data_IF_107425845288
#
_entry.id   IF_107425845288
#
_cell.length_a   1.000
_cell.length_b   1.000
_cell.length_c   1.000
_cell.angle_alpha   90.00
_cell.angle_beta   90.00
_cell.angle_gamma   90.00
#
_symmetry.space_group_name_H-M   'P 1'
#
loop_
_entity.id
_entity.type
_entity.pdbx_description
1 polymer ?
#
# COMPACT_ATOMS: atom_id res chain seq x y z
N UNK A 1 8.06 5.95 -18.59
CA UNK A 1 8.14 5.89 -17.46
C UNK A 1 6.96 7.39 -17.34
N UNK A 2 6.05 7.33 -16.19
CA UNK A 2 5.73 8.34 -16.19
C UNK A 2 6.06 9.56 -15.06
N UNK A 3 6.07 10.97 -15.12
CA UNK A 3 6.40 11.93 -15.00
C UNK A 3 5.60 12.17 -13.44
N UNK A 4 5.21 10.77 -12.47
CA UNK A 4 4.22 11.53 -11.56
C UNK A 4 5.01 11.99 -10.17
N UNK A 5 4.37 12.96 -9.86
CA UNK A 5 5.04 13.20 -8.53
C UNK A 5 3.82 13.10 -7.39
N UNK A 6 4.41 13.16 -6.34
CA UNK A 6 3.63 12.94 -5.26
C UNK A 6 3.09 14.05 -4.89
N UNK A 7 1.43 14.41 -4.73
CA UNK A 7 0.87 15.72 -4.38
C UNK A 7 0.95 16.41 -3.21
N UNK A 8 1.07 16.99 -2.94
CA UNK A 8 1.14 17.70 -1.88
C UNK A 8 -0.23 17.33 -0.90
N UNK A 9 0.30 17.49 0.65
CA UNK A 9 -1.16 17.01 1.72
C UNK A 9 -0.40 16.10 2.39
N UNK A 10 -1.36 15.30 2.97
CA UNK A 10 -1.60 14.32 3.89
C UNK A 10 -1.32 12.67 3.40
N UNK A 11 -0.01 11.85 3.45
CA UNK A 11 -0.04 10.60 3.15
C UNK A 11 -0.15 10.19 4.72
N UNK A 12 -1.21 9.27 4.36
CA UNK A 12 -1.10 8.33 6.14
C UNK A 12 -0.80 7.10 5.84
N UNK A 13 0.11 6.95 6.82
CA UNK A 13 1.36 5.78 6.85
C UNK A 13 0.05 4.37 7.25
N UNK A 14 -0.51 3.79 6.41
CA UNK A 14 -1.85 3.03 6.68
C UNK A 14 -1.38 1.69 7.28
N UNK A 15 -1.71 0.87 8.29
CA UNK A 15 -1.92 -0.34 9.18
C UNK A 15 -2.16 -1.45 7.89
N UNK A 16 -1.85 -2.34 8.35
CA UNK A 16 -2.14 -3.54 7.44
C UNK A 16 -3.18 -4.46 8.22
N UNK A 17 -4.38 -4.23 8.28
CA UNK A 17 -5.65 -4.92 8.52
C UNK A 17 -5.72 -6.79 9.00
N UNK A 18 -5.94 -7.18 10.41
CA UNK A 18 -5.38 -8.67 10.01
C UNK A 18 -6.45 -8.93 10.96
N UNK A 19 -7.08 -10.17 10.88
CA UNK A 19 -8.15 -11.25 11.05
C UNK A 19 -7.38 -11.85 12.57
N UNK A 20 -8.66 -11.54 13.93
CA UNK A 20 -7.96 -12.53 14.91
C UNK A 20 -7.00 -13.80 15.18
N UNK A 21 -7.32 -14.57 13.57
CA UNK A 21 -6.35 -15.91 13.38
C UNK A 21 -4.68 -15.27 12.78
N UNK A 22 -4.78 -13.85 12.66
CA UNK A 22 -2.88 -13.21 11.74
C UNK A 22 -3.80 -13.43 10.52
N UNK A 23 -4.58 -13.88 9.71
CA UNK A 23 -5.18 -13.78 8.10
C UNK A 23 -5.19 -12.45 7.93
N UNK A 24 -5.04 -12.09 7.24
CA UNK A 24 -5.06 -10.58 6.42
C UNK A 24 -6.63 -10.71 6.40
N UNK A 25 -7.46 -9.48 6.68
CA UNK A 25 -8.87 -8.70 6.84
C UNK A 25 -8.91 -8.17 5.44
N UNK A 26 -9.31 -8.87 4.59
CA UNK A 26 -8.91 -7.91 2.75
C UNK A 26 -10.53 -7.14 3.23
N UNK A 27 -11.81 -7.67 4.09
CA UNK A 27 -12.73 -6.31 3.67
C UNK A 27 -12.36 -5.46 4.79
N UNK A 28 -11.95 -5.26 5.61
CA UNK A 28 -11.30 -4.22 6.31
C UNK A 28 -10.83 -3.17 5.85
N UNK A 29 -10.11 -3.14 4.96
CA UNK A 29 -9.28 -2.36 3.43
C UNK A 29 -10.24 -1.62 3.16
N UNK A 30 -11.39 -1.82 2.51
CA UNK A 30 -12.27 -0.46 2.05
C UNK A 30 -12.47 0.37 3.22
N UNK A 31 -12.91 -0.26 4.04
CA UNK A 31 -12.84 0.66 5.34
C UNK A 31 -11.96 1.36 5.70
N UNK A 32 -11.03 1.05 5.71
CA UNK A 32 -10.04 1.75 5.95
C UNK A 32 -9.74 2.75 4.85
N UNK A 33 -9.87 2.51 3.89
CA UNK A 33 -9.10 3.17 2.88
C UNK A 33 -10.60 4.71 2.50
N UNK A 34 -12.07 4.13 3.00
CA UNK A 34 -13.00 5.34 2.73
C UNK A 34 -12.74 6.27 3.96
N UNK A 35 -12.40 5.59 5.27
CA UNK A 35 -12.19 6.06 5.93
C UNK A 35 -10.97 7.63 6.12
N UNK A 36 -10.08 6.94 5.35
CA UNK A 36 -8.83 7.85 5.18
C UNK A 36 -9.28 9.16 4.00
N UNK A 37 -9.87 8.78 3.16
CA UNK A 37 -10.13 9.61 2.14
C UNK A 37 -11.46 10.75 2.83
N UNK A 38 -12.52 10.10 3.64
CA UNK A 38 -13.22 10.96 3.98
C UNK A 38 -13.14 11.67 5.06
N UNK A 39 -11.42 11.42 5.49
CA UNK A 39 -11.07 12.64 6.32
C UNK A 39 -9.61 13.33 5.97
N UNK A 40 -10.09 13.50 4.81
CA UNK A 40 -8.90 14.36 3.91
C UNK A 40 -7.50 13.94 3.77
N UNK A 41 -7.56 12.74 3.28
CA UNK A 41 -6.25 12.27 3.12
C UNK A 41 -5.98 12.29 1.59
N UNK A 42 -4.59 12.88 1.57
CA UNK A 42 -4.42 13.08 -0.19
C UNK A 42 -3.78 11.87 -0.67
N UNK A 43 -2.99 10.94 0.07
CA UNK A 43 -2.63 9.71 -0.24
C UNK A 43 -2.39 8.31 1.10
N UNK A 44 -1.85 7.45 0.70
CA UNK A 44 -1.66 6.56 1.44
C UNK A 44 -0.10 6.06 1.39
N UNK A 45 0.46 5.88 2.28
CA UNK A 45 1.46 4.87 2.16
C UNK A 45 1.17 3.44 2.84
N UNK A 46 1.58 2.12 1.86
CA UNK A 46 0.86 1.00 2.18
C UNK A 46 2.01 0.27 2.54
N UNK A 47 2.28 -0.59 3.17
CA UNK A 47 3.59 -1.69 2.74
C UNK A 47 4.53 -0.98 4.10
N UNK A 48 4.32 -0.24 4.77
CA UNK A 48 5.45 0.42 5.35
C UNK A 48 5.74 -0.42 6.42
N UNK A 49 6.52 0.41 7.51
CA UNK A 49 6.69 -0.35 9.14
C UNK A 49 5.38 -0.49 9.65
N UNK A 50 4.21 0.60 9.59
CA UNK A 50 3.03 0.35 10.26
C UNK A 50 1.96 -0.45 9.41
N UNK A 51 2.39 -0.81 8.23
CA UNK A 51 1.70 -1.86 7.87
C UNK A 51 2.35 -3.31 8.32
N UNK A 52 3.19 -3.38 9.04
CA UNK A 52 4.17 -4.77 9.21
C UNK A 52 3.95 -5.40 7.98
N UNK A 53 4.93 -4.92 6.88
CA UNK A 53 5.55 -5.18 5.76
C UNK A 53 6.63 -6.62 5.79
N UNK A 54 7.28 -6.40 6.84
CA UNK A 54 7.94 -7.68 7.33
C UNK A 54 7.82 -8.43 8.01
N UNK A 55 6.51 -8.76 7.96
CA UNK A 55 5.38 -9.69 8.73
C UNK A 55 5.10 -10.51 7.89
N UNK A 56 4.95 -10.26 6.31
CA UNK A 56 4.22 -10.50 5.46
C UNK A 56 4.70 -11.35 4.47
N UNK A 57 4.31 -12.69 3.74
CA UNK A 57 4.70 -13.35 2.62
C UNK A 57 4.58 -12.61 1.64
N UNK A 58 5.30 -12.70 0.63
CA UNK A 58 5.11 -12.22 -0.87
C UNK A 58 3.58 -12.35 -1.27
N UNK A 59 3.33 -13.31 -1.43
CA UNK A 59 1.98 -13.24 -1.58
C UNK A 59 0.72 -12.66 -0.73
N UNK A 60 0.84 -12.32 0.18
CA UNK A 60 -0.05 -11.59 1.58
C UNK A 60 0.30 -10.07 0.76
N UNK A 61 1.85 -9.78 0.29
CA UNK A 61 2.04 -8.23 0.28
C UNK A 61 1.07 -8.19 -1.07
N UNK A 62 1.10 -9.33 -2.27
CA UNK A 62 0.66 -8.79 -3.61
C UNK A 62 -0.85 -8.63 -3.25
N UNK A 63 -1.59 -9.19 -2.27
CA UNK A 63 -3.11 -8.92 -1.87
C UNK A 63 -3.05 -7.75 -1.35
N UNK A 64 -2.71 -7.45 -0.48
CA UNK A 64 -2.87 -6.00 0.47
C UNK A 64 -2.13 -4.93 -0.98
N UNK A 65 -1.58 -5.19 -1.96
CA UNK A 65 -0.99 -4.09 -2.93
C UNK A 65 -2.27 -3.86 -3.96
N UNK A 66 -3.24 -4.96 -4.09
CA UNK A 66 -4.18 -5.59 -5.01
C UNK A 66 -5.15 -4.52 -3.96
N UNK A 67 -5.20 -4.85 -2.77
CA UNK A 67 -6.62 -4.60 -2.44
C UNK A 67 -6.41 -3.37 -1.95
N UNK A 68 -5.57 -2.66 -1.89
CA UNK A 68 -5.26 -1.32 -1.98
C UNK A 68 -6.05 -0.05 -2.97
N UNK A 69 -5.38 -1.15 -4.17
CA UNK A 69 -5.35 -0.59 -5.43
C UNK A 69 -7.12 -0.64 -5.72
N UNK A 70 -7.44 -1.54 -5.07
CA UNK A 70 -8.87 -1.78 -5.94
C UNK A 70 -9.47 -0.74 -5.23
N UNK A 71 -9.66 -0.93 -3.91
CA UNK A 71 -10.67 -0.07 -2.91
C UNK A 71 -10.47 1.18 -3.15
N UNK A 72 -9.34 1.65 -3.32
CA UNK A 72 -8.74 3.26 -3.72
C UNK A 72 -9.73 3.39 -4.76
N UNK A 73 -9.59 3.23 -5.73
CA UNK A 73 -10.04 3.37 -7.44
C UNK A 73 -9.81 4.56 -7.57
N UNK A 74 -8.36 5.14 -7.35
CA UNK A 74 -7.99 6.27 -7.58
C UNK A 74 -8.35 7.57 -6.98
N UNK A 75 -8.98 7.22 -5.99
CA UNK A 75 -8.84 8.70 -5.32
C UNK A 75 -7.97 9.45 -4.86
N UNK A 76 -7.04 8.08 -4.10
CA UNK A 76 -5.47 9.29 -3.20
C UNK A 76 -4.49 8.46 -4.39
N UNK A 77 -3.12 9.31 -3.94
CA UNK A 77 -2.38 8.22 -4.08
C UNK A 77 -2.02 7.45 -3.36
N UNK A 78 -0.91 6.31 -4.07
CA UNK A 78 -1.14 5.09 -3.15
C UNK A 78 0.68 4.92 -3.78
N UNK A 79 1.46 5.00 -2.51
CA UNK A 79 2.81 4.57 -2.68
C UNK A 79 3.01 3.28 -1.26
N UNK A 80 3.69 2.47 -2.01
CA UNK A 80 4.14 1.41 -1.72
C UNK A 80 5.42 0.71 -1.12
N UNK A 81 5.40 0.70 0.06
CA UNK A 81 6.99 0.41 0.34
C UNK A 81 7.51 -0.87 -0.42
N UNK A 82 8.64 -0.34 -0.03
CA UNK A 82 9.79 -2.04 -0.90
C UNK A 82 10.85 -2.18 -0.10
N UNK A 83 11.09 -1.66 1.06
CA UNK A 83 11.91 -1.78 1.94
C UNK A 83 12.10 -3.46 1.59
N UNK A 84 13.30 -4.04 1.79
CA UNK A 84 14.13 -5.55 2.06
C UNK A 84 15.55 -4.92 2.31
N UNK A 85 15.98 -6.45 2.26
CA UNK A 85 17.07 -7.29 2.66
C UNK A 85 18.20 -6.53 2.03
N UNK A 86 18.02 -6.23 0.59
CA UNK A 86 18.78 -6.24 -0.27
C UNK A 86 18.79 -5.15 -1.56
N UNK A 87 19.34 -4.84 -2.43
CA UNK A 87 18.51 -3.89 -3.35
C UNK A 87 18.10 -4.68 -4.47
N UNK A 88 18.38 -5.70 -4.62
CA UNK A 88 18.14 -6.79 -5.78
C UNK A 88 16.85 -7.22 -5.30
N UNK A 89 16.03 -7.11 -3.70
CA UNK A 89 14.71 -8.15 -3.94
C UNK A 89 13.92 -6.23 -3.55
N UNK A 90 14.78 -5.45 -3.03
CA UNK A 90 13.97 -3.89 -3.28
C UNK A 90 13.85 -2.94 -4.86
N UNK A 91 14.39 -3.54 -5.40
CA UNK A 91 14.18 -3.38 -7.20
C UNK A 91 12.91 -4.39 -7.76
N UNK A 92 12.99 -5.65 -7.19
CA UNK A 92 11.80 -6.53 -8.01
C UNK A 92 10.44 -5.70 -7.31
N UNK A 93 10.68 -5.97 -5.85
CA UNK A 93 8.87 -5.17 -5.25
C UNK A 93 8.57 -3.77 -5.71
N UNK A 94 9.44 -2.63 -6.05
CA UNK A 94 9.59 -1.88 -6.68
C UNK A 94 8.93 -1.71 -8.11
N UNK A 95 9.51 -2.46 -8.95
CA UNK A 95 8.97 -2.72 -10.08
C UNK A 95 7.74 -3.28 -10.02
N UNK A 96 7.86 -4.48 -9.39
CA UNK A 96 6.37 -5.03 -9.23
C UNK A 96 5.08 -4.36 -8.67
N UNK A 97 5.51 -3.58 -7.87
CA UNK A 97 3.89 -2.19 -7.02
C UNK A 97 4.00 -1.65 -8.14
N UNK A 98 4.74 -0.72 -9.20
CA UNK A 98 4.63 0.07 -10.28
C UNK A 98 3.44 -1.19 -11.37
N UNK A 99 4.10 -2.15 -11.86
CA UNK A 99 3.19 -2.80 -12.10
C UNK A 99 2.04 -3.01 -12.61
N UNK A 100 1.32 -2.94 -10.82
CA UNK A 100 0.08 -3.47 -10.34
C UNK A 100 -0.30 -1.88 -10.50
N UNK A 101 -0.07 -1.30 -10.38
CA UNK A 101 -0.41 0.31 -10.42
C UNK A 101 -0.03 1.55 -9.34
N UNK A 102 0.87 1.62 -8.63
CA UNK A 102 1.22 1.78 -7.36
C UNK A 102 1.73 3.34 -8.25
N UNK A 103 1.42 4.44 -7.60
CA UNK A 103 1.69 5.80 -8.43
C UNK A 103 3.17 6.28 -7.78
N UNK A 104 3.89 5.71 -6.30
CA UNK A 104 5.12 5.79 -5.82
C UNK A 104 5.84 4.49 -5.15
N UNK A 105 6.90 4.76 -4.97
CA UNK A 105 7.28 3.62 -4.17
C UNK A 105 8.21 4.21 -3.61
#
# INVERSE_FOLDING_TARGET
MSDVQLCPGVHVVAATPFLPDESLDEASIGSLVDFCHANGADGLLILGVMGEADRLSDAERERVIEGFLEQNAGRMQITVGVTAGSTVVARERARDAVRRGADAV
#
